data_IF_554772657456
#
_entry.id   IF_554772657456
#
_cell.length_a   1.000
_cell.length_b   1.000
_cell.length_c   1.000
_cell.angle_alpha   90.00
_cell.angle_beta   90.00
_cell.angle_gamma   90.00
#
_symmetry.space_group_name_H-M   'P 1'
#
loop_
_entity.id
_entity.type
_entity.pdbx_description
1 polymer ?
#
# COMPACT_ATOMS: atom_id res chain seq x y z
N UNK A 1 -6.90 37.69 -10.61
CA UNK A 1 -7.55 36.27 -10.72
C UNK A 1 -7.55 35.23 -9.49
N UNK A 2 -8.63 34.82 -9.31
CA UNK A 2 -8.90 33.87 -8.16
C UNK A 2 -8.39 33.19 -8.33
N UNK A 3 -7.30 32.50 -6.82
CA UNK A 3 -7.20 31.09 -7.01
C UNK A 3 -7.95 30.32 -6.49
N UNK A 4 -8.43 29.38 -7.94
CA UNK A 4 -9.84 28.37 -7.71
C UNK A 4 -8.53 27.34 -6.48
N UNK A 5 -8.66 26.92 -5.30
CA UNK A 5 -8.32 26.03 -4.87
C UNK A 5 -9.28 24.87 -4.49
N UNK A 6 -9.63 23.96 -4.91
CA UNK A 6 -10.59 22.70 -4.23
C UNK A 6 -9.82 22.26 -2.91
N UNK A 7 -10.60 22.14 -2.37
CA UNK A 7 -9.84 21.42 -0.52
C UNK A 7 -10.74 20.63 -0.33
N UNK A 8 -10.25 19.15 -0.03
CA UNK A 8 -11.43 18.48 0.52
C UNK A 8 -10.77 17.83 1.66
N UNK A 9 -10.86 17.24 3.02
CA UNK A 9 -10.45 17.28 3.70
C UNK A 9 -11.63 15.70 4.27
N UNK A 10 -10.32 14.42 4.77
CA UNK A 10 -10.94 13.41 5.15
C UNK A 10 -10.31 12.95 6.35
N UNK A 11 -10.66 12.65 7.27
CA UNK A 11 -10.19 12.50 8.75
C UNK A 11 -9.20 13.61 8.61
N UNK A 12 -7.91 13.29 9.08
CA UNK A 12 -6.44 13.85 9.13
C UNK A 12 -5.90 14.33 8.07
N UNK A 13 -6.52 13.94 6.39
CA UNK A 13 -5.82 13.64 5.20
C UNK A 13 -6.80 15.01 4.23
N UNK A 14 -5.81 15.67 3.72
CA UNK A 14 -6.23 16.73 2.89
C UNK A 14 -5.41 16.41 1.51
N UNK A 15 -6.71 17.02 0.48
CA UNK A 15 -6.84 17.08 -0.86
C UNK A 15 -6.67 18.55 -1.18
N UNK A 16 -5.45 18.99 -2.20
CA UNK A 16 -5.81 20.20 -2.81
C UNK A 16 -5.48 20.36 -4.04
N UNK A 17 -6.64 20.89 -4.76
CA UNK A 17 -6.46 21.46 -6.00
C UNK A 17 -5.89 22.62 -6.23
N UNK A 18 -4.77 22.92 -7.08
CA UNK A 18 -4.21 24.13 -7.41
C UNK A 18 -5.08 24.19 -9.11
N UNK A 19 -6.05 24.53 -9.04
CA UNK A 19 -6.41 24.18 -10.78
C UNK A 19 -5.84 25.24 -11.86
N UNK A 20 -5.41 26.20 -11.60
CA UNK A 20 -4.49 26.59 -12.50
C UNK A 20 -3.04 26.09 -12.43
N UNK A 21 -2.62 25.81 -12.07
CA UNK A 21 -1.14 24.79 -11.72
C UNK A 21 -1.36 23.28 -12.21
N UNK A 22 -2.17 22.87 -12.51
CA UNK A 22 -2.63 21.37 -12.82
C UNK A 22 -1.98 20.57 -11.56
N UNK A 23 -2.22 20.99 -10.56
CA UNK A 23 -1.15 20.60 -9.48
C UNK A 23 -1.80 19.82 -8.67
N UNK A 24 -2.29 18.56 -8.17
CA UNK A 24 -2.83 17.71 -6.88
C UNK A 24 -1.84 17.71 -5.93
N UNK A 25 -2.47 18.02 -4.78
CA UNK A 25 -1.39 17.53 -3.63
C UNK A 25 -2.24 16.59 -2.69
N UNK A 26 -1.62 15.68 -2.18
CA UNK A 26 -2.45 14.66 -0.97
C UNK A 26 -1.25 15.25 0.26
N UNK A 27 -1.88 15.63 1.20
CA UNK A 27 -0.65 15.91 2.77
C UNK A 27 0.13 16.85 2.57
N UNK A 28 -0.25 17.77 1.34
CA UNK A 28 0.88 18.82 0.61
C UNK A 28 2.03 18.18 -0.17
N UNK A 29 2.08 17.10 -0.42
CA UNK A 29 2.32 16.32 -1.71
C UNK A 29 2.26 16.15 -2.82
N UNK A 30 3.19 16.68 -3.79
CA UNK A 30 2.37 16.46 -5.31
C UNK A 30 1.68 14.98 -5.49
N UNK A 31 0.72 14.28 -6.35
CA UNK A 31 0.27 13.15 -6.31
C UNK A 31 -0.58 13.42 -7.67
N UNK A 32 -1.08 11.89 -8.38
CA UNK A 32 -1.26 12.11 -9.30
C UNK A 32 -2.33 11.08 -9.29
N UNK A 33 -3.50 10.85 -9.80
CA UNK A 33 -4.57 10.33 -10.42
C UNK A 33 -4.34 9.16 -11.37
N UNK A 34 -4.31 8.01 -11.48
CA UNK A 34 -3.66 7.21 -12.01
C UNK A 34 -5.35 6.03 -12.25
N UNK A 35 -5.89 5.58 -13.17
CA UNK A 35 -6.82 4.45 -13.61
C UNK A 35 -6.17 3.19 -12.81
N UNK A 36 -7.22 2.27 -12.30
CA UNK A 36 -6.46 0.72 -12.49
C UNK A 36 -6.29 0.44 -14.06
N UNK A 37 -6.73 0.38 -14.81
CA UNK A 37 -6.37 0.41 -16.29
C UNK A 37 -5.08 0.93 -16.76
N UNK A 38 -4.42 1.91 -16.04
CA UNK A 38 -3.63 2.37 -16.50
C UNK A 38 -2.22 1.41 -15.87
N UNK A 39 -2.47 1.30 -14.45
CA UNK A 39 -1.71 0.29 -13.91
C UNK A 39 -1.71 -1.34 -14.47
N UNK A 40 -3.04 -1.79 -15.05
CA UNK A 40 -2.97 -2.42 -15.59
C UNK A 40 -2.18 -3.03 -17.03
N UNK A 41 -2.47 -1.54 -17.67
CA UNK A 41 -1.54 -1.76 -19.00
C UNK A 41 -0.13 -1.31 -18.76
N UNK A 42 0.48 -0.64 -17.90
CA UNK A 42 1.92 -1.00 -17.20
C UNK A 42 2.07 -2.38 -17.05
N UNK A 43 1.55 -3.13 -16.05
CA UNK A 43 2.11 -4.31 -15.52
C UNK A 43 2.34 -5.19 -16.56
N UNK A 44 1.06 -5.19 -17.25
CA UNK A 44 0.79 -6.28 -18.88
C UNK A 44 2.10 -5.53 -19.34
N UNK A 45 2.51 -4.37 -20.00
CA UNK A 45 3.81 -3.84 -20.42
C UNK A 45 5.18 -4.59 -20.44
N UNK A 46 4.86 -4.34 -18.47
CA UNK A 46 6.30 -5.08 -18.12
C UNK A 46 6.32 -6.92 -18.09
N UNK A 47 5.29 -7.72 -18.51
CA UNK A 47 4.98 -8.59 -18.50
C UNK A 47 5.69 -9.33 -20.04
N UNK A 48 4.62 -8.43 -20.85
CA UNK A 48 5.32 -8.54 -22.34
C UNK A 48 6.97 -8.35 -22.25
N UNK A 49 7.78 -7.77 -22.18
CA UNK A 49 8.68 -6.97 -22.30
C UNK A 49 9.91 -8.03 -21.38
N UNK A 50 9.38 -7.90 -20.22
CA UNK A 50 10.85 -8.89 -19.03
C UNK A 50 10.25 -10.10 -18.89
N UNK A 51 9.10 -10.85 -19.11
CA UNK A 51 8.16 -12.22 -18.38
C UNK A 51 8.37 -11.94 -17.29
N UNK A 52 7.02 -12.83 -16.66
CA UNK A 52 6.20 -12.56 -15.88
C UNK A 52 6.98 -13.15 -14.56
N UNK A 53 8.26 -13.67 -14.23
CA UNK A 53 9.21 -13.71 -13.29
C UNK A 53 10.02 -12.84 -13.17
N UNK A 54 10.75 -12.06 -14.23
CA UNK A 54 11.39 -10.83 -13.91
C UNK A 54 10.48 -9.25 -13.61
N UNK A 55 9.14 -9.59 -14.15
CA UNK A 55 8.00 -8.64 -13.73
C UNK A 55 8.03 -8.64 -12.17
N UNK A 56 7.44 -9.77 -11.89
CA UNK A 56 7.40 -9.76 -10.10
C UNK A 56 8.85 -9.47 -9.29
N UNK A 57 9.54 -9.90 -9.58
CA UNK A 57 10.87 -9.10 -9.30
C UNK A 57 10.75 -7.97 -9.12
N UNK A 58 10.60 -7.09 -9.94
CA UNK A 58 10.26 -5.75 -10.18
C UNK A 58 9.17 -4.97 -9.26
N UNK A 59 8.21 -5.51 -9.13
CA UNK A 59 6.77 -5.13 -8.76
C UNK A 59 7.38 -5.51 -7.23
N UNK A 60 7.66 -6.58 -7.02
CA UNK A 60 8.06 -6.55 -5.02
C UNK A 60 9.10 -5.89 -4.34
N UNK A 61 10.65 -5.48 -5.48
CA UNK A 61 11.34 -4.53 -5.25
C UNK A 61 11.06 -3.29 -5.76
N UNK A 62 9.79 -2.81 -6.09
CA UNK A 62 8.79 -1.11 -6.05
C UNK A 62 8.16 -1.29 -5.22
N UNK A 63 7.41 -2.28 -4.63
CA UNK A 63 7.07 -2.04 -3.68
C UNK A 63 7.62 -1.99 -2.20
N UNK A 64 8.28 -2.92 -1.83
CA UNK A 64 9.72 -3.04 -0.76
C UNK A 64 10.12 -1.35 -0.86
N UNK A 65 10.70 -0.63 -1.90
CA UNK A 65 11.24 0.27 -1.82
C UNK A 65 10.09 1.92 -1.41
N UNK A 66 8.77 1.87 -1.82
CA UNK A 66 7.64 2.26 -1.65
C UNK A 66 7.33 2.13 0.00
N UNK A 67 7.47 1.19 0.64
CA UNK A 67 7.23 0.87 1.96
C UNK A 67 8.60 1.07 2.58
N UNK A 68 9.63 0.76 2.59
CA UNK A 68 10.23 1.68 3.26
C UNK A 68 10.59 3.59 3.38
N UNK A 69 10.55 3.50 1.96
CA UNK A 69 10.34 5.09 2.03
C UNK A 69 9.23 5.80 3.05
N UNK A 70 8.34 5.68 2.70
CA UNK A 70 7.22 5.75 3.60
C UNK A 70 6.98 5.68 5.33
N UNK A 71 7.95 4.31 5.44
CA UNK A 71 8.33 4.40 7.03
C UNK A 71 9.06 5.27 7.70
N UNK A 72 9.95 6.21 6.14
CA UNK A 72 10.96 7.41 7.15
C UNK A 72 9.80 8.17 7.36
N UNK A 73 8.91 9.08 6.99
CA UNK A 73 7.89 9.61 7.51
C UNK A 73 7.83 9.33 9.28
N UNK A 74 7.80 8.32 9.14
CA UNK A 74 7.47 8.14 10.96
C UNK A 74 9.22 8.05 11.90
N UNK A 75 9.99 8.08 11.08
CA UNK A 75 11.21 8.09 11.90
C UNK A 75 11.23 8.94 12.97
N UNK A 76 11.92 7.97 14.22
CA UNK A 76 11.78 8.47 15.49
C UNK A 76 10.75 8.73 16.61
N UNK A 77 9.53 7.95 15.85
CA UNK A 77 8.20 8.09 16.40
C UNK A 77 8.46 6.42 17.23
N UNK A 78 7.75 6.18 18.37
CA UNK A 78 8.09 4.98 19.14
C UNK A 78 6.65 4.45 19.31
N UNK A 79 5.70 5.06 18.90
CA UNK A 79 4.35 4.64 19.47
C UNK A 79 3.44 4.09 17.89
N UNK A 80 3.94 2.56 17.74
CA UNK A 80 3.80 1.56 16.78
C UNK A 80 2.21 1.35 16.54
N UNK A 81 1.67 1.18 17.88
CA UNK A 81 0.12 1.17 17.62
C UNK A 81 -0.34 2.46 16.54
N UNK A 82 0.40 3.88 17.37
CA UNK A 82 -0.73 5.08 16.32
C UNK A 82 -0.38 5.12 15.04
N UNK A 83 1.01 4.78 15.22
CA UNK A 83 1.39 4.67 13.86
C UNK A 83 0.10 3.47 13.00
N UNK A 84 0.11 2.67 13.22
CA UNK A 84 -0.24 1.63 12.43
C UNK A 84 -1.78 2.23 11.89
N UNK A 85 -2.30 2.95 13.71
CA UNK A 85 -3.88 3.52 13.14
C UNK A 85 -3.70 4.22 11.98
N UNK A 86 -2.72 5.68 12.09
CA UNK A 86 -2.82 7.05 11.31
C UNK A 86 -2.74 6.35 10.07
N UNK A 87 -1.48 5.33 9.89
CA UNK A 87 -1.30 5.02 8.20
C UNK A 87 -2.18 4.17 7.71
N UNK A 88 -3.57 3.22 8.40
CA UNK A 88 -4.40 2.52 7.77
C UNK A 88 -5.35 3.13 7.40
N UNK A 89 -5.66 4.53 8.27
CA UNK A 89 -6.34 5.92 7.87
C UNK A 89 -5.81 6.13 6.83
N UNK A 90 -4.84 6.65 6.28
CA UNK A 90 -4.18 7.36 5.18
C UNK A 90 -3.81 6.31 3.71
N UNK A 91 -3.72 4.75 4.08
CA UNK A 91 -3.81 4.25 3.37
C UNK A 91 -5.02 3.68 2.54
N UNK A 92 -6.66 3.85 3.11
CA UNK A 92 -7.86 3.68 2.78
C UNK A 92 -8.14 5.31 2.29
N UNK A 93 -7.70 6.15 2.73
CA UNK A 93 -7.86 7.64 2.29
C UNK A 93 -7.35 7.83 0.71
N UNK A 94 -6.11 7.53 0.64
CA UNK A 94 -5.16 6.87 -0.83
C UNK A 94 -6.09 6.44 -1.85
N UNK A 95 -6.82 5.22 -1.22
CA UNK A 95 -7.39 4.78 -2.29
C UNK A 95 -6.45 3.25 -2.24
N UNK A 96 -5.81 3.07 -1.78
CA UNK A 96 -5.06 1.39 -1.58
C UNK A 96 -5.45 0.50 -1.38
N UNK A 97 -6.92 0.84 -0.22
CA UNK A 97 -7.71 -0.70 0.00
C UNK A 97 -7.87 -0.06 1.45
N UNK A 98 -8.94 -1.14 2.04
CA UNK A 98 -9.31 -0.65 3.23
C UNK A 98 -8.16 -1.80 4.37
N UNK A 99 -7.69 -1.45 5.58
CA UNK A 99 -6.67 -2.26 6.30
C UNK A 99 -7.38 -2.50 7.62
N UNK A 100 -7.52 -3.76 8.08
CA UNK A 100 -7.48 -4.17 9.69
C UNK A 100 -6.94 -5.20 10.11
N UNK A 101 -6.14 -4.31 10.96
CA UNK A 101 -5.19 -5.10 11.62
C UNK A 101 -5.75 -5.60 12.91
N UNK A 102 -5.66 -6.97 12.48
CA UNK A 102 -6.27 -8.30 13.09
C UNK A 102 -5.18 -8.86 14.29
N UNK A 103 -3.75 -8.14 13.95
CA UNK A 103 -3.27 -8.87 15.57
C UNK A 103 -1.52 -8.11 15.53
N UNK A 104 -1.53 -7.00 16.20
CA UNK A 104 -0.18 -6.77 16.65
C UNK A 104 0.66 -7.17 18.31
N UNK A 105 1.64 -7.43 18.17
CA UNK A 105 2.26 -8.21 18.87
C UNK A 105 3.85 -7.68 18.97
N UNK A 106 4.45 -6.42 19.73
CA UNK A 106 5.62 -5.69 19.60
C UNK A 106 6.70 -6.77 19.99
N UNK A 107 6.45 -7.55 21.45
CA UNK A 107 7.33 -8.75 22.01
C UNK A 107 6.88 -9.69 20.56
N UNK A 108 6.01 -10.25 19.99
CA UNK A 108 6.53 -11.36 19.22
C UNK A 108 7.48 -11.09 17.90
N UNK A 109 6.95 -9.50 17.60
CA UNK A 109 7.26 -9.09 15.87
C UNK A 109 6.68 -9.07 15.36
N UNK A 110 5.05 -9.51 15.44
CA UNK A 110 4.41 -9.91 14.18
C UNK A 110 2.99 -9.35 14.49
N UNK A 111 2.83 -9.40 12.97
CA UNK A 111 1.99 -8.26 12.62
C UNK A 111 0.66 -9.09 11.77
N UNK A 112 -0.38 -9.00 11.87
CA UNK A 112 -1.39 -10.04 10.89
C UNK A 112 -2.68 -8.58 10.43
N UNK A 113 -2.51 -8.24 9.31
CA UNK A 113 -3.47 -7.66 8.28
C UNK A 113 -4.30 -8.15 7.27
N UNK A 114 -5.77 -7.27 7.47
CA UNK A 114 -6.58 -7.84 6.81
C UNK A 114 -6.50 -6.63 5.56
N UNK A 115 -6.40 -6.93 4.31
CA UNK A 115 -6.35 -5.84 3.02
C UNK A 115 -7.92 -6.19 2.16
N UNK A 116 -8.60 -5.58 2.40
CA UNK A 116 -9.93 -5.30 1.92
C UNK A 116 -10.18 -4.37 0.65
N UNK A 117 -10.80 -4.53 -0.44
CA UNK A 117 -11.13 -4.27 -1.60
C UNK A 117 -9.96 -3.24 -1.70
N UNK A 118 -8.42 -3.87 -1.71
CA UNK A 118 -6.87 -3.37 -2.71
C UNK A 118 -7.25 -3.35 -4.26
N UNK A 119 -6.46 -1.74 -4.68
CA UNK A 119 -6.54 -1.50 -5.78
C UNK A 119 -5.80 -2.58 -6.46
N UNK A 120 -4.28 -3.53 -6.01
CA UNK A 120 -4.01 -4.62 -6.27
C UNK A 120 -4.90 -5.93 -6.58
N UNK A 121 -5.67 -6.07 -5.85
CA UNK A 121 -6.42 -7.43 -6.24
C UNK A 121 -7.09 -7.00 -7.80
N UNK A 122 -7.68 -5.47 -7.54
CA UNK A 122 -8.85 -5.13 -8.84
C UNK A 122 -7.69 -5.04 -10.22
N UNK A 123 -6.32 -4.77 -10.07
CA UNK A 123 -5.76 -4.78 -11.66
C UNK A 123 -5.19 -6.49 -11.58
N UNK A 124 -4.13 -7.01 -10.67
CA UNK A 124 -4.46 -8.27 -10.58
C UNK A 124 -5.17 -9.24 -11.59
N UNK A 125 -6.35 -9.14 -10.67
CA UNK A 125 -7.42 -10.34 -11.11
C UNK A 125 -8.08 -9.86 -13.00
N UNK A 126 -7.91 -8.70 -13.11
CA UNK A 126 -8.22 -8.12 -14.67
C UNK A 126 -6.97 -8.51 -15.39
N UNK A 127 -5.35 -8.51 -15.19
CA UNK A 127 -4.78 -9.11 -15.63
C UNK A 127 -4.71 -10.85 -15.84
N UNK A 128 -4.57 -11.29 -14.92
CA UNK A 128 -4.55 -12.73 -14.70
C UNK A 128 -4.84 -13.08 -13.20
N UNK A 129 -5.95 -13.90 -13.55
CA UNK A 129 -6.59 -14.44 -11.82
C UNK A 129 -5.45 -15.26 -10.95
N UNK A 130 -4.56 -15.53 -11.76
CA UNK A 130 -3.23 -16.10 -11.04
C UNK A 130 -2.18 -15.20 -10.68
N UNK A 131 -2.05 -14.26 -10.65
CA UNK A 131 -1.23 -13.40 -10.39
C UNK A 131 -1.30 -13.03 -8.94
N UNK A 132 -0.46 -13.27 -8.43
CA UNK A 132 -0.09 -13.22 -7.22
C UNK A 132 -0.03 -11.30 -6.57
N UNK A 133 -0.88 -11.26 -5.35
CA UNK A 133 -0.18 -9.68 -5.06
C UNK A 133 0.56 -9.96 -4.66
N UNK A 134 1.52 -8.82 -4.43
CA UNK A 134 2.84 -8.90 -4.35
C UNK A 134 3.66 -7.00 -4.43
N UNK A 135 2.82 -5.97 -4.28
CA UNK A 135 3.48 -4.63 -4.41
C UNK A 135 2.70 -4.61 -2.85
N UNK A 136 1.62 -4.27 -2.31
CA UNK A 136 1.26 -3.79 -1.07
C UNK A 136 1.49 -5.13 -0.47
N UNK A 137 2.14 -6.26 0.25
CA UNK A 137 2.85 -7.19 0.73
C UNK A 137 3.83 -6.52 1.25
N UNK A 138 5.03 -6.24 -0.36
CA UNK A 138 6.26 -6.07 -0.16
C UNK A 138 6.21 -4.98 0.10
N UNK A 139 5.33 -3.67 0.24
CA UNK A 139 5.02 -2.80 0.76
C UNK A 139 5.07 -2.82 2.60
N UNK A 140 4.11 -3.51 2.79
CA UNK A 140 4.10 -3.82 4.38
C UNK A 140 4.80 -4.35 4.86
N UNK A 141 5.57 -5.52 4.59
CA UNK A 141 6.86 -5.75 4.97
C UNK A 141 8.13 -5.28 5.03
N UNK A 142 8.31 -4.12 4.12
CA UNK A 142 9.73 -3.08 4.16
C UNK A 142 8.59 -2.10 5.38
N UNK A 143 7.87 -1.35 5.14
CA UNK A 143 7.36 -0.77 6.17
C UNK A 143 7.92 -0.95 7.80
N UNK A 144 7.17 -2.15 7.84
CA UNK A 144 6.77 -2.74 9.29
C UNK A 144 8.37 -3.27 9.50
N UNK A 145 9.54 -3.66 8.52
CA UNK A 145 10.69 -3.90 8.72
C UNK A 145 11.89 -3.09 9.60
N UNK A 146 11.29 -1.81 8.71
CA UNK A 146 12.13 -0.51 9.20
C UNK A 146 11.32 -0.28 10.49
N UNK A 147 10.24 0.33 10.83
CA UNK A 147 9.93 0.63 12.18
C UNK A 147 9.93 -0.16 13.42
N UNK A 148 10.20 -1.61 13.11
CA UNK A 148 10.65 -2.56 14.27
C UNK A 148 11.94 -2.68 14.04
N UNK A 149 12.54 -2.28 12.95
CA UNK A 149 14.15 -2.27 12.90
C UNK A 149 14.84 -4.02 12.59
N UNK A 150 13.79 -4.70 12.09
CA UNK A 150 14.16 -5.95 12.24
C UNK A 150 14.07 -6.38 10.71
N UNK A 151 14.50 -7.71 10.43
CA UNK A 151 14.33 -8.05 9.22
C UNK A 151 13.13 -8.59 8.94
N UNK A 152 12.35 -8.47 8.48
CA UNK A 152 11.07 -8.89 8.38
C UNK A 152 10.53 -9.59 7.03
N UNK A 153 9.63 -10.90 6.89
CA UNK A 153 9.13 -11.55 5.77
C UNK A 153 8.01 -11.51 5.91
N UNK A 154 7.07 -12.25 5.25
CA UNK A 154 5.52 -12.44 5.30
C UNK A 154 4.69 -13.57 4.62
N UNK A 155 3.61 -14.05 4.31
CA UNK A 155 3.37 -14.77 3.85
C UNK A 155 1.63 -13.83 3.56
N UNK A 156 1.62 -14.20 2.33
CA UNK A 156 -0.18 -14.06 2.00
C UNK A 156 -0.98 -15.29 1.85
N UNK A 157 -2.35 -15.08 2.21
CA UNK A 157 -3.27 -16.11 1.90
C UNK A 157 -4.62 -15.65 1.19
N UNK A 158 -5.25 -15.96 0.33
CA UNK A 158 -6.44 -15.18 0.23
C UNK A 158 -8.04 -15.87 1.08
N UNK A 159 -8.40 -15.45 1.77
CA UNK A 159 -9.34 -15.59 2.33
C UNK A 159 -10.85 -15.53 2.21
N UNK A 160 -11.98 -16.28 2.11
CA UNK A 160 -13.31 -15.93 2.24
C UNK A 160 -14.16 -16.08 3.92
N UNK A 161 -14.47 -15.21 3.92
CA UNK A 161 -15.49 -15.26 5.14
C UNK A 161 -16.98 -14.38 5.49
N UNK A 162 -17.55 -15.40 5.70
CA UNK A 162 -18.93 -15.07 5.16
C UNK A 162 -19.12 -13.81 4.19
N UNK A 163 -18.72 -14.69 3.15
CA UNK A 163 -19.16 -13.85 1.95
C UNK A 163 -18.40 -12.69 1.88
N UNK A 164 -17.69 -12.27 2.58
CA UNK A 164 -16.24 -11.18 1.98
C UNK A 164 -14.85 -11.91 1.65
N UNK A 165 -14.58 -11.75 0.78
CA UNK A 165 -13.16 -11.92 0.41
C UNK A 165 -12.10 -10.79 0.74
N UNK A 166 -10.92 -11.32 1.26
CA UNK A 166 -9.62 -10.62 1.67
C UNK A 166 -8.54 -11.22 1.69
N UNK A 167 -7.49 -10.60 1.59
CA UNK A 167 -6.11 -11.36 1.60
C UNK A 167 -5.49 -10.79 3.26
N UNK A 168 -5.13 -12.04 4.03
CA UNK A 168 -4.79 -11.97 4.72
C UNK A 168 -3.21 -11.83 4.61
N UNK A 169 -2.26 -11.02 4.85
CA UNK A 169 -0.42 -10.52 4.64
C UNK A 169 -0.73 -11.27 6.35
N UNK A 170 0.38 -11.60 6.63
CA UNK A 170 1.26 -12.24 8.00
C UNK A 170 2.65 -12.01 7.94
N UNK A 171 3.07 -11.08 8.97
CA UNK A 171 4.42 -10.33 8.91
C UNK A 171 5.27 -10.92 10.04
N UNK A 172 6.12 -11.30 9.86
CA UNK A 172 7.19 -11.69 10.61
C UNK A 172 8.69 -11.74 10.99
N UNK A 173 9.68 -11.95 11.98
CA UNK A 173 10.82 -11.86 11.61
C UNK A 173 11.49 -12.74 10.98
N UNK A 174 12.26 -12.57 9.57
CA UNK A 174 12.41 -13.54 8.86
C UNK A 174 14.24 -14.16 9.94
N UNK A 175 13.66 -15.70 9.66
CA UNK A 175 15.13 -16.29 10.32
C UNK A 175 16.42 -16.40 9.68
#
# INVERSE_FOLDING_TARGET
MVKSISQIKINSDEFNWKNNEGLLTFNDEPSIIMWNKTLEILIKTLDEVAGIEKSNEVLEIFGYRLGYLVSQSYAGRSDLENILIEFSDFHRNAGWGNVKITMFSKQEKRIVIELYNSWEDHVFKSINKEQKCIILPSFWVAFMSNLMKENMSYSISEITKNGIEFNELQIFVKD
#
